data_IF_355098242645
#
_entry.id   IF_355098242645
#
_cell.length_a   1.000
_cell.length_b   1.000
_cell.length_c   1.000
_cell.angle_alpha   90.00
_cell.angle_beta   90.00
_cell.angle_gamma   90.00
#
_symmetry.space_group_name_H-M   'P 1'
#
loop_
_entity.id
_entity.type
_entity.pdbx_description
1 polymer ?
#
# COMPACT_ATOMS: atom_id res chain seq x y z
N UNK A 1 -61.35 35.21 0.48
CA UNK A 1 -60.00 35.13 -0.60
C UNK A 1 -59.07 34.44 0.32
N UNK A 2 -58.77 32.90 -0.31
CA UNK A 2 -57.38 32.56 0.50
C UNK A 2 -56.88 32.02 -0.14
N UNK A 3 -55.32 32.15 -0.42
CA UNK A 3 -54.32 32.53 -0.96
C UNK A 3 -53.43 31.22 -0.61
N UNK A 4 -53.65 30.04 -1.29
CA UNK A 4 -52.51 29.08 -0.80
C UNK A 4 -51.57 29.14 -1.56
N UNK A 5 -50.21 29.11 -0.78
CA UNK A 5 -49.11 29.10 -1.18
C UNK A 5 -48.60 27.67 -1.13
N UNK A 6 -48.44 27.37 -2.85
CA UNK A 6 -47.52 25.76 -2.60
C UNK A 6 -45.96 26.36 -2.75
N UNK A 7 -45.51 26.03 -1.77
CA UNK A 7 -44.54 26.04 -1.74
C UNK A 7 -43.54 24.32 -2.19
N UNK A 8 -42.56 24.83 -3.26
CA UNK A 8 -42.43 23.77 -4.23
C UNK A 8 -40.95 23.33 -3.73
N UNK A 9 -41.17 22.08 -2.90
CA UNK A 9 -39.87 21.95 -1.90
C UNK A 9 -39.02 21.20 -3.60
N UNK A 10 -37.92 21.75 -3.95
CA UNK A 10 -37.24 21.24 -4.88
C UNK A 10 -36.26 19.95 -4.83
N UNK A 11 -36.62 19.17 -4.33
CA UNK A 11 -36.04 18.34 -3.49
C UNK A 11 -34.35 17.33 -5.18
N UNK A 12 -32.76 18.19 -4.58
CA UNK A 12 -31.68 18.26 -5.56
C UNK A 12 -31.43 16.49 -5.01
N UNK A 13 -31.12 16.02 -5.58
CA UNK A 13 -30.12 14.54 -5.11
C UNK A 13 -29.24 15.14 -4.33
N UNK A 14 -29.10 15.61 -3.00
CA UNK A 14 -27.83 15.18 -2.60
C UNK A 14 -26.93 13.99 -3.03
N UNK A 15 -26.04 14.71 -4.18
CA UNK A 15 -24.98 13.30 -4.42
C UNK A 15 -23.77 13.31 -3.17
N UNK A 16 -24.30 12.25 -2.16
CA UNK A 16 -23.32 11.60 -1.24
C UNK A 16 -22.52 11.46 -1.98
N UNK A 17 -21.59 11.91 -2.08
CA UNK A 17 -20.22 11.77 -2.50
C UNK A 17 -19.47 10.50 -1.32
N UNK A 18 -19.67 9.94 -1.52
CA UNK A 18 -19.92 8.59 -0.20
C UNK A 18 -18.30 8.85 0.98
N UNK A 19 -18.51 8.94 1.87
CA UNK A 19 -17.19 9.72 2.45
C UNK A 19 -16.37 7.93 2.68
N UNK A 20 -15.46 8.47 1.68
CA UNK A 20 -14.39 7.41 1.94
C UNK A 20 -13.47 7.31 2.51
N UNK A 21 -14.52 6.15 3.44
CA UNK A 21 -14.01 5.53 4.52
C UNK A 21 -11.91 4.96 4.67
N UNK A 22 -11.46 6.23 4.88
CA UNK A 22 -10.14 5.79 4.77
C UNK A 22 -9.65 4.55 4.65
N UNK A 23 -9.52 4.07 3.82
CA UNK A 23 -8.61 2.13 3.48
C UNK A 23 -7.52 2.06 4.21
N UNK A 24 -7.77 1.59 5.05
CA UNK A 24 -6.31 1.08 6.02
C UNK A 24 -5.18 0.85 5.87
N UNK A 25 -5.42 0.04 4.64
CA UNK A 25 -4.72 -0.58 3.99
C UNK A 25 -3.37 0.24 3.13
N UNK A 26 -4.23 1.17 2.26
CA UNK A 26 -4.11 1.63 1.29
C UNK A 26 -3.26 3.22 2.41
N UNK A 27 -3.63 3.15 3.84
CA UNK A 27 -2.62 4.52 4.67
C UNK A 27 -1.34 3.94 5.11
N UNK A 28 -1.13 2.37 5.39
CA UNK A 28 -0.07 1.69 5.60
C UNK A 28 0.95 1.72 4.46
N UNK A 29 0.25 1.48 3.42
CA UNK A 29 1.21 1.52 2.28
C UNK A 29 1.77 2.86 1.95
N UNK A 30 1.54 3.85 2.32
CA UNK A 30 1.83 5.53 2.31
C UNK A 30 2.91 5.62 3.57
N UNK A 31 2.08 5.40 4.94
CA UNK A 31 2.91 5.09 6.36
C UNK A 31 4.39 4.71 6.04
N UNK A 32 3.98 3.13 5.66
CA UNK A 32 5.24 2.74 5.46
C UNK A 32 6.32 3.30 4.44
N UNK A 33 5.41 4.36 3.63
CA UNK A 33 6.78 4.21 2.75
C UNK A 33 6.92 3.89 1.36
N UNK A 34 5.69 2.28 1.15
CA UNK A 34 6.28 1.72 0.22
C UNK A 34 5.74 2.48 -1.45
N UNK A 35 5.20 3.40 -1.49
CA UNK A 35 5.14 4.56 -2.46
C UNK A 35 6.17 5.15 -3.29
N UNK A 36 7.38 4.96 -2.05
CA UNK A 36 8.58 5.69 -2.27
C UNK A 36 9.51 4.83 -3.92
N UNK A 37 8.93 3.78 -3.20
CA UNK A 37 9.86 2.81 -4.22
C UNK A 37 8.98 2.56 -5.42
N UNK A 38 7.55 1.63 -5.09
CA UNK A 38 6.68 0.98 -5.87
C UNK A 38 5.74 1.90 -6.21
N UNK A 39 5.72 3.08 -6.32
CA UNK A 39 5.51 4.57 -6.72
C UNK A 39 3.96 4.15 -6.35
N UNK A 40 2.53 5.07 -6.62
CA UNK A 40 1.31 5.60 -6.37
C UNK A 40 0.45 4.58 -6.98
N UNK A 41 1.52 4.16 -8.38
CA UNK A 41 0.47 3.18 -8.91
C UNK A 41 0.57 2.01 -8.74
N UNK A 42 1.71 1.20 -8.10
CA UNK A 42 2.06 0.39 -7.71
C UNK A 42 2.82 -0.70 -8.73
N UNK A 43 3.40 0.15 -10.17
CA UNK A 43 4.41 -0.49 -11.26
C UNK A 43 5.71 -0.85 -10.77
N UNK A 44 6.02 0.44 -9.48
CA UNK A 44 7.55 0.36 -9.30
C UNK A 44 7.78 0.65 -10.25
N UNK A 45 9.63 0.75 -10.64
CA UNK A 45 10.48 1.39 -11.81
C UNK A 45 11.47 2.38 -10.89
N UNK A 46 12.10 3.20 -11.19
CA UNK A 46 13.16 3.66 -10.29
C UNK A 46 12.58 4.68 -9.51
N UNK A 47 13.52 4.52 -8.56
CA UNK A 47 13.49 4.95 -7.07
C UNK A 47 14.94 5.17 -6.40
N UNK A 48 14.74 6.13 -5.37
CA UNK A 48 16.31 6.02 -4.98
C UNK A 48 16.66 4.84 -3.68
N UNK A 49 15.98 3.97 -3.58
CA UNK A 49 16.13 2.58 -3.57
C UNK A 49 16.58 1.34 -4.49
N UNK A 50 16.78 1.85 -6.24
CA UNK A 50 16.88 1.20 -7.16
C UNK A 50 15.72 1.14 -7.96
N UNK A 51 15.74 0.05 -8.62
CA UNK A 51 14.66 0.10 -9.44
C UNK A 51 13.85 -1.51 -8.97
N UNK A 52 12.22 -0.99 -8.20
CA UNK A 52 11.31 -1.60 -7.37
C UNK A 52 10.60 -2.28 -8.52
N UNK A 53 10.58 -3.39 -8.16
CA UNK A 53 9.31 -4.48 -8.90
C UNK A 53 7.97 -3.95 -8.91
N UNK A 54 7.11 -4.07 -9.97
CA UNK A 54 5.90 -4.17 -10.29
C UNK A 54 4.97 -4.74 -8.87
N UNK A 55 4.22 -4.72 -8.18
CA UNK A 55 2.86 -4.78 -7.13
C UNK A 55 2.06 -5.43 -8.32
N UNK A 56 1.60 -4.81 -8.92
CA UNK A 56 0.63 -5.29 -9.96
C UNK A 56 0.84 -6.96 -10.55
N UNK A 57 2.12 -6.99 -11.21
CA UNK A 57 2.52 -8.13 -11.86
C UNK A 57 3.50 -9.28 -10.83
N UNK A 58 2.78 -9.09 -9.49
CA UNK A 58 3.69 -9.57 -8.81
C UNK A 58 2.96 -11.28 -9.00
N UNK A 59 3.58 -12.22 -8.63
CA UNK A 59 3.29 -13.93 -8.42
C UNK A 59 3.19 -14.12 -7.34
N UNK A 60 3.40 -13.41 -6.41
CA UNK A 60 3.58 -13.78 -4.74
C UNK A 60 2.03 -13.81 -4.28
N UNK A 61 2.01 -15.10 -3.65
CA UNK A 61 0.40 -15.31 -2.91
C UNK A 61 0.36 -14.13 -1.80
N UNK A 62 -0.79 -14.29 -1.17
CA UNK A 62 -0.92 -13.72 0.49
C UNK A 62 0.12 -14.29 1.63
N UNK A 63 0.58 -15.42 1.03
CA UNK A 63 1.79 -15.78 2.07
C UNK A 63 3.29 -15.16 1.79
N UNK A 64 2.64 -15.39 0.50
CA UNK A 64 4.63 -14.44 -0.16
C UNK A 64 4.40 -13.51 0.23
N UNK A 65 3.60 -12.78 0.08
CA UNK A 65 3.36 -11.46 0.04
C UNK A 65 3.66 -11.09 2.17
N UNK A 66 3.22 -11.44 2.33
CA UNK A 66 3.48 -11.18 4.19
C UNK A 66 4.51 -11.41 4.43
N UNK A 67 5.34 -12.67 3.67
CA UNK A 67 7.04 -13.19 4.14
C UNK A 67 7.60 -11.77 3.79
N UNK A 68 7.71 -11.67 2.67
CA UNK A 68 8.32 -10.21 2.39
C UNK A 68 8.47 -8.67 2.37
N UNK A 69 6.97 -8.33 2.63
CA UNK A 69 6.54 -7.30 3.98
C UNK A 69 7.31 -7.34 5.00
N UNK A 70 7.11 -8.45 5.87
CA UNK A 70 7.80 -8.97 7.24
C UNK A 70 9.12 -8.74 7.62
N UNK A 71 9.74 -9.03 6.40
CA UNK A 71 11.31 -10.05 6.33
C UNK A 71 12.09 -9.20 5.66
N UNK A 72 11.07 -8.55 4.93
CA UNK A 72 12.10 -7.19 3.52
C UNK A 72 12.56 -8.61 2.91
N UNK A 73 13.78 -8.02 1.48
CA UNK A 73 14.93 -8.85 0.99
C UNK A 73 16.00 -8.56 1.38
N UNK A 74 16.91 -9.36 1.73
CA UNK A 74 18.64 -9.42 1.84
C UNK A 74 18.56 -8.80 0.63
N UNK A 75 20.00 -8.43 0.64
CA UNK A 75 20.86 -7.66 -0.79
C UNK A 75 19.86 -6.84 -1.09
N UNK A 76 18.84 -6.28 -0.75
CA UNK A 76 18.12 -5.21 -1.61
C UNK A 76 17.71 -3.99 -0.69
N UNK A 77 17.48 -2.71 -1.48
CA UNK A 77 17.16 -1.64 -0.54
C UNK A 77 15.05 -2.19 0.14
N UNK A 78 14.77 -3.40 -0.36
CA UNK A 78 13.29 -3.51 0.25
C UNK A 78 13.38 -4.09 2.04
N UNK A 79 13.26 -2.89 2.96
CA UNK A 79 13.59 -3.06 4.04
C UNK A 79 12.25 -4.05 5.02
N UNK A 80 12.47 -4.72 5.87
CA UNK A 80 12.09 -5.63 7.10
C UNK A 80 11.04 -4.85 7.67
N UNK A 81 9.95 -4.87 7.33
CA UNK A 81 8.91 -4.38 8.25
C UNK A 81 8.46 -4.76 9.42
N UNK A 82 9.00 -5.56 9.58
CA UNK A 82 8.37 -6.46 11.25
C UNK A 82 9.20 -6.40 12.39
N UNK A 83 8.75 -5.72 13.63
CA UNK A 83 9.78 -6.13 14.64
C UNK A 83 10.29 -7.29 15.25
N UNK A 84 9.31 -8.39 14.55
CA UNK A 84 9.93 -9.86 15.05
C UNK A 84 11.01 -10.36 13.76
N UNK A 85 11.24 -9.15 12.97
CA UNK A 85 12.01 -10.20 11.79
C UNK A 85 13.25 -10.29 12.27
N UNK A 86 14.22 -11.34 11.99
CA UNK A 86 15.65 -11.96 12.48
C UNK A 86 15.65 -12.02 13.97
N UNK A 87 14.73 -11.91 14.54
CA UNK A 87 15.04 -12.11 16.04
C UNK A 87 15.05 -14.11 15.91
N UNK A 88 14.53 -14.57 15.09
CA UNK A 88 14.59 -16.28 15.08
C UNK A 88 14.49 -16.23 13.75
N UNK A 89 14.45 -17.51 13.25
CA UNK A 89 14.89 -18.10 12.53
C UNK A 89 13.35 -17.96 11.20
N UNK A 90 11.92 -17.50 11.66
CA UNK A 90 11.37 -16.89 10.53
C UNK A 90 11.64 -16.37 9.11
N UNK A 91 12.26 -15.53 9.38
CA UNK A 91 13.07 -14.86 8.13
C UNK A 91 13.63 -15.86 7.09
N UNK A 92 13.36 -16.40 6.28
CA UNK A 92 14.05 -17.21 5.57
C UNK A 92 14.67 -18.37 6.14
N UNK A 93 14.63 -18.69 7.15
CA UNK A 93 15.55 -19.32 7.73
C UNK A 93 16.80 -18.88 8.82
N UNK A 94 16.79 -17.32 8.85
CA UNK A 94 18.01 -16.92 9.17
C UNK A 94 17.63 -15.65 10.25
N UNK A 95 18.70 -15.68 11.02
CA UNK A 95 18.70 -14.36 12.39
C UNK A 95 19.63 -13.83 11.64
N UNK A 96 19.64 -12.23 12.34
CA UNK A 96 20.59 -11.34 12.08
C UNK A 96 21.80 -11.75 12.37
N UNK A 97 22.77 -12.38 12.95
CA UNK A 97 23.95 -12.90 13.45
C UNK A 97 24.31 -13.83 12.30
N UNK A 98 23.34 -14.47 11.40
CA UNK A 98 23.76 -15.32 10.44
C UNK A 98 23.95 -14.67 9.11
N UNK A 99 24.18 -13.02 8.99
CA UNK A 99 25.17 -11.76 8.10
C UNK A 99 25.86 -10.91 9.16
N UNK A 100 26.75 -11.68 9.67
CA UNK A 100 27.78 -11.05 10.09
C UNK A 100 29.18 -10.97 9.32
N UNK A 101 30.15 -10.28 9.20
CA UNK A 101 30.35 -10.23 7.90
C UNK A 101 29.87 -9.59 6.73
N UNK A 102 28.79 -9.97 6.43
CA UNK A 102 27.59 -9.31 4.81
C UNK A 102 27.16 -8.36 4.97
N UNK A 103 27.43 -7.21 5.21
CA UNK A 103 27.03 -6.06 5.01
C UNK A 103 26.34 -5.21 4.21
N UNK A 104 26.90 -6.46 2.86
CA UNK A 104 26.05 -5.89 1.67
C UNK A 104 24.42 -7.03 1.28
N UNK A 105 24.75 -8.10 2.33
CA UNK A 105 23.00 -8.85 2.11
C UNK A 105 22.66 -8.50 3.68
N UNK A 106 22.99 -7.83 4.34
CA UNK A 106 22.30 -7.50 5.58
C UNK A 106 21.19 -6.98 5.69
N UNK A 107 19.86 -7.61 6.11
CA UNK A 107 18.39 -6.67 5.56
C UNK A 107 17.94 -5.37 6.32
N UNK A 108 17.76 -4.55 5.93
CA UNK A 108 17.46 -3.50 6.61
C UNK A 108 16.39 -3.27 7.21
N UNK A 109 16.38 -2.51 8.46
CA UNK A 109 15.30 -2.07 9.06
C UNK A 109 14.10 -0.85 8.45
N UNK A 110 13.24 -1.41 8.05
CA UNK A 110 12.23 -0.12 7.82
C UNK A 110 12.07 1.34 9.22
N UNK A 111 11.92 2.28 8.16
CA UNK A 111 12.28 3.41 8.69
C UNK A 111 10.76 3.78 9.89
N UNK A 112 9.70 3.24 9.58
CA UNK A 112 8.32 2.50 9.69
C UNK A 112 7.83 1.33 10.28
N UNK A 113 8.08 0.47 11.36
CA UNK A 113 8.29 -0.66 11.68
C UNK A 113 6.92 -0.53 11.23
N UNK A 114 5.94 -1.77 11.37
CA UNK A 114 4.43 -1.92 11.10
C UNK A 114 4.34 -3.51 12.33
N UNK A 115 2.91 -3.65 12.94
CA UNK A 115 2.77 -4.25 13.68
C UNK A 115 1.40 -5.68 12.77
N UNK A 116 1.41 -6.63 13.52
CA UNK A 116 0.70 -7.58 12.70
C UNK A 116 -0.40 -7.70 11.63
N UNK A 117 -1.33 -6.63 12.65
CA UNK A 117 -2.66 -5.88 12.25
C UNK A 117 -2.26 -4.67 11.11
N UNK A 118 -1.06 -4.42 10.65
CA UNK A 118 -1.20 -3.14 10.07
C UNK A 118 -0.07 -3.58 8.96
N UNK A 119 0.22 -5.10 8.79
CA UNK A 119 0.91 -5.86 7.75
C UNK A 119 -0.26 -6.72 7.23
N UNK A 120 -1.36 -7.19 8.15
CA UNK A 120 -2.78 -7.98 7.10
C UNK A 120 -3.52 -6.72 6.70
N UNK A 121 -3.43 -5.47 7.31
CA UNK A 121 -3.93 -4.60 6.46
C UNK A 121 -3.46 -3.91 4.82
N UNK A 122 -1.91 -3.67 5.30
CA UNK A 122 -1.24 -3.61 4.08
C UNK A 122 -1.42 -5.16 3.12
N UNK A 123 -1.55 -6.06 3.24
CA UNK A 123 -1.50 -7.41 2.44
C UNK A 123 -2.77 -7.63 1.73
N UNK A 124 -3.47 -6.97 2.57
CA UNK A 124 -5.25 -7.44 2.13
C UNK A 124 -5.71 -6.09 0.79
N UNK A 125 -4.75 -4.80 1.22
CA UNK A 125 -4.44 -3.85 -0.15
C UNK A 125 -3.81 -3.78 -1.18
N UNK A 126 -3.16 -4.55 -1.37
CA UNK A 126 -2.15 -5.09 -2.60
C UNK A 126 -2.96 -6.15 -2.86
N UNK A 127 -3.24 -7.53 -2.71
CA UNK A 127 -4.24 -8.30 -3.09
C UNK A 127 -5.84 -7.80 -3.45
N UNK A 128 -6.30 -6.66 -3.28
CA UNK A 128 -7.57 -6.17 -3.76
C UNK A 128 -7.58 -5.09 -3.99
N UNK A 129 -6.17 -4.33 -4.32
CA UNK A 129 -6.52 -3.11 -5.38
C UNK A 129 -5.38 -3.03 -6.29
N UNK A 130 -4.38 -3.78 -5.93
CA UNK A 130 -3.17 -3.92 -7.04
C UNK A 130 -2.73 -4.78 -7.73
N UNK A 131 -2.71 -5.76 -7.23
CA UNK A 131 -2.11 -7.37 -8.17
C UNK A 131 -2.91 -7.78 -8.44
N UNK A 132 -2.81 -7.98 -10.07
CA UNK A 132 -3.31 -8.45 -11.25
C UNK A 132 -4.21 -7.24 -11.59
N UNK A 133 -4.62 -6.14 -11.44
CA UNK A 133 -5.46 -5.07 -11.53
C UNK A 133 -4.65 -4.37 -12.08
N UNK A 134 -5.34 -3.76 -13.23
CA UNK A 134 -4.79 -2.15 -14.26
C UNK A 134 -4.87 -1.05 -13.38
N UNK A 135 -4.15 0.28 -13.53
CA UNK A 135 -4.48 1.15 -12.69
C UNK A 135 -5.60 1.72 -13.88
N UNK A 136 -6.95 2.04 -12.55
CA UNK A 136 -7.91 2.81 -12.83
C UNK A 136 -8.28 4.26 -12.56
N UNK A 137 -9.23 4.80 -13.04
CA UNK A 137 -9.09 6.18 -12.65
C UNK A 137 -9.79 6.23 -10.85
N UNK A 138 -10.44 4.75 -10.98
CA UNK A 138 -11.20 4.43 -9.55
C UNK A 138 -10.11 4.69 -8.41
N UNK A 139 -9.32 3.44 -8.53
CA UNK A 139 -8.20 3.55 -7.73
C UNK A 139 -7.14 4.93 -7.41
N UNK A 140 -7.16 5.40 -8.87
CA UNK A 140 -6.26 7.02 -8.17
C UNK A 140 -7.25 8.25 -7.73
N UNK A 141 -8.23 8.03 -7.71
CA UNK A 141 -9.27 8.59 -6.70
C UNK A 141 -9.41 8.52 -5.43
N UNK A 142 -9.16 7.01 -5.32
CA UNK A 142 -8.91 6.29 -3.84
C UNK A 142 -8.03 6.35 -3.34
N UNK A 143 -6.88 6.46 -4.08
CA UNK A 143 -5.35 6.46 -3.45
C UNK A 143 -5.20 8.30 -3.48
N UNK A 144 -5.47 9.47 -4.43
CA UNK A 144 -5.44 10.81 -3.83
C UNK A 144 -6.28 11.20 -2.72
N UNK A 145 -7.47 10.62 -2.80
CA UNK A 145 -8.71 10.75 -1.85
C UNK A 145 -9.45 12.58 -2.76
N UNK A 146 -9.10 12.39 -3.69
CA UNK A 146 -9.52 13.73 -4.88
C UNK A 146 -9.27 13.61 -5.97
N UNK A 147 -9.73 14.07 -7.01
CA UNK A 147 -9.20 14.31 -8.65
C UNK A 147 -8.00 15.06 -8.43
N UNK A 148 -7.39 14.62 -9.74
CA UNK A 148 -5.57 14.97 -9.36
C UNK A 148 -5.87 15.35 -11.32
N UNK A 149 -4.69 15.80 -11.54
CA UNK A 149 -4.82 15.71 -13.35
C UNK A 149 -3.82 14.49 -13.93
N UNK A 150 -3.39 13.58 -13.39
CA UNK A 150 -3.18 12.39 -13.45
C UNK A 150 -4.54 11.01 -13.20
N UNK A 151 -5.18 11.12 -12.48
CA UNK A 151 -6.58 10.81 -12.67
C UNK A 151 -7.47 11.06 -13.54
N UNK A 152 -7.20 12.25 -14.44
CA UNK A 152 -8.36 12.42 -15.75
C UNK A 152 -7.40 11.98 -16.66
N UNK A 153 -6.32 11.40 -16.81
CA UNK A 153 -5.49 11.05 -17.80
C UNK A 153 -5.38 9.65 -18.31
N UNK A 154 -6.26 9.00 -16.94
CA UNK A 154 -6.38 7.45 -17.12
C UNK A 154 -7.97 7.10 -17.72
#
# INVERSE_FOLDING_TARGET
MKYILFFLIILTPINIYGQNKSDYGLKMFKNANCNSCHQWHGNGGGSYGGAAASIRDTGLDKEGLQKIVECGRPGTNMPYFSKKAYKDDRCYGLKLIDFEGEDENRPLPARKMLNDRQIKALINFIMDDLKGKPVSKDYCLKYFGKPTRVCEEL
#
